data_IF_569387764423
#
_entry.id   IF_569387764423
#
_cell.length_a   1.000
_cell.length_b   1.000
_cell.length_c   1.000
_cell.angle_alpha   90.00
_cell.angle_beta   90.00
_cell.angle_gamma   90.00
#
_symmetry.space_group_name_H-M   'P 1'
#
loop_
_entity.id
_entity.type
_entity.pdbx_description
1 polymer ?
#
# COMPACT_ATOMS: atom_id res chain seq x y z
N UNK A 1 -95.63 18.47 -18.11
CA UNK A 1 -94.77 17.71 -19.50
C UNK A 1 -93.32 18.48 -19.20
N UNK A 2 -92.34 17.57 -18.61
CA UNK A 2 -90.90 18.00 -18.88
C UNK A 2 -90.22 17.17 -20.05
N UNK A 3 -89.61 17.55 -20.98
CA UNK A 3 -89.23 17.43 -21.71
C UNK A 3 -87.22 17.10 -21.66
N UNK A 4 -87.31 15.71 -21.27
CA UNK A 4 -85.46 14.67 -21.06
C UNK A 4 -84.82 14.88 -22.28
N UNK A 5 -83.57 15.89 -22.48
CA UNK A 5 -82.76 15.72 -23.22
C UNK A 5 -81.30 14.65 -23.18
N UNK A 6 -80.98 14.47 -23.92
CA UNK A 6 -79.87 13.15 -24.15
C UNK A 6 -78.84 13.70 -24.41
N UNK A 7 -77.86 14.15 -23.60
CA UNK A 7 -76.28 14.60 -24.27
C UNK A 7 -75.19 13.39 -24.42
N UNK A 8 -74.99 13.46 -25.10
CA UNK A 8 -74.19 12.25 -26.14
C UNK A 8 -72.47 12.87 -25.77
N UNK A 9 -71.82 12.13 -25.05
CA UNK A 9 -70.87 11.94 -24.64
C UNK A 9 -69.91 11.71 -25.76
N UNK A 10 -68.84 12.00 -26.52
CA UNK A 10 -68.28 11.61 -28.15
C UNK A 10 -66.38 11.14 -26.50
N UNK A 11 -65.81 9.88 -26.59
CA UNK A 11 -65.30 9.45 -25.97
C UNK A 11 -63.96 9.78 -27.07
N UNK A 12 -62.93 10.71 -26.99
CA UNK A 12 -61.56 11.17 -27.69
C UNK A 12 -60.80 10.07 -27.15
N UNK A 13 -60.37 8.99 -27.51
CA UNK A 13 -58.98 8.24 -27.73
C UNK A 13 -58.15 9.09 -27.85
N UNK A 14 -57.26 9.29 -26.62
CA UNK A 14 -55.83 9.98 -26.84
C UNK A 14 -55.20 9.10 -27.18
N UNK A 15 -54.68 8.27 -28.65
CA UNK A 15 -53.21 7.66 -28.76
C UNK A 15 -51.87 8.36 -27.70
N UNK A 16 -51.71 7.67 -27.02
CA UNK A 16 -49.86 7.96 -26.12
C UNK A 16 -49.39 7.29 -27.11
N UNK A 17 -48.70 7.90 -27.34
CA UNK A 17 -47.18 7.99 -28.39
C UNK A 17 -46.46 6.96 -27.53
N UNK A 18 -45.56 5.82 -28.52
CA UNK A 18 -44.34 5.37 -27.45
C UNK A 18 -43.34 5.89 -27.20
N UNK A 19 -43.21 6.47 -26.24
CA UNK A 19 -42.01 7.37 -26.21
C UNK A 19 -40.61 7.10 -26.20
N UNK A 20 -39.87 7.00 -26.87
CA UNK A 20 -38.41 6.62 -27.53
C UNK A 20 -37.93 6.47 -26.44
N UNK A 21 -37.48 5.51 -25.82
CA UNK A 21 -36.50 4.58 -24.74
C UNK A 21 -35.71 5.40 -25.25
N UNK A 22 -34.59 6.25 -23.85
CA UNK A 22 -33.34 6.58 -24.18
C UNK A 22 -32.10 5.32 -24.89
N UNK A 23 -31.47 5.54 -25.52
CA UNK A 23 -30.68 4.30 -25.80
C UNK A 23 -29.57 4.48 -24.43
N UNK A 24 -29.66 2.99 -24.51
CA UNK A 24 -28.92 2.50 -23.12
C UNK A 24 -27.56 2.78 -23.17
N UNK A 25 -27.21 4.07 -22.06
CA UNK A 25 -25.92 4.27 -22.27
C UNK A 25 -24.61 2.85 -22.48
N UNK A 26 -23.76 3.58 -23.21
CA UNK A 26 -23.01 2.28 -23.76
C UNK A 26 -22.05 2.45 -22.67
N UNK A 27 -21.67 1.19 -22.34
CA UNK A 27 -21.25 1.12 -20.98
C UNK A 27 -19.62 0.60 -21.33
N UNK A 28 -18.94 1.91 -20.96
CA UNK A 28 -17.37 1.82 -21.22
C UNK A 28 -16.82 0.32 -21.13
N UNK A 29 -15.59 -0.11 -22.03
CA UNK A 29 -15.65 -1.31 -21.97
C UNK A 29 -14.90 -1.15 -20.62
N UNK A 30 -14.44 -2.51 -20.35
CA UNK A 30 -13.63 -2.62 -19.02
C UNK A 30 -12.44 -2.54 -19.07
N UNK A 31 -11.96 -2.14 -17.62
CA UNK A 31 -10.48 -1.05 -17.48
C UNK A 31 -9.64 -2.82 -17.63
N UNK A 32 -8.30 -2.71 -18.73
CA UNK A 32 -7.58 -4.03 -18.55
C UNK A 32 -7.67 -4.15 -16.92
N UNK A 33 -7.19 -5.50 -16.44
CA UNK A 33 -6.58 -5.44 -15.31
C UNK A 33 -5.26 -5.38 -15.29
N UNK A 34 -4.65 -4.48 -13.78
CA UNK A 34 -3.42 -4.53 -13.10
C UNK A 34 -2.55 -5.05 -13.47
N UNK A 35 -1.42 -5.28 -13.74
CA UNK A 35 -0.58 -6.34 -14.09
C UNK A 35 0.91 -6.22 -13.21
N UNK A 36 1.84 -7.08 -13.15
CA UNK A 36 2.59 -6.54 -12.48
C UNK A 36 3.78 -7.59 -13.65
N UNK A 37 5.16 -7.17 -13.88
CA UNK A 37 5.96 -7.66 -14.99
C UNK A 37 7.42 -7.80 -14.48
N UNK A 38 7.99 -8.82 -15.16
CA UNK A 38 9.63 -9.16 -14.95
C UNK A 38 10.45 -7.97 -14.65
N UNK A 39 10.15 -6.95 -15.61
CA UNK A 39 10.53 -5.77 -16.04
C UNK A 39 10.50 -4.78 -15.00
N UNK A 40 9.61 -4.92 -14.36
CA UNK A 40 9.09 -3.49 -13.06
C UNK A 40 8.93 -4.15 -11.99
N UNK A 41 9.66 -5.52 -11.91
CA UNK A 41 10.21 -6.38 -10.49
C UNK A 41 12.07 -5.83 -10.69
N UNK A 42 12.48 -5.59 -12.07
CA UNK A 42 14.07 -5.14 -11.68
C UNK A 42 13.88 -4.02 -11.90
N UNK A 43 12.72 -3.37 -12.29
CA UNK A 43 12.88 -1.71 -11.95
C UNK A 43 12.47 -1.92 -10.31
N UNK A 44 11.81 -2.00 -9.75
CA UNK A 44 12.06 -2.49 -8.03
C UNK A 44 13.01 -2.31 -7.50
N UNK A 45 13.93 -3.76 -7.81
CA UNK A 45 15.26 -3.99 -7.65
C UNK A 45 16.26 -2.85 -7.71
N UNK A 46 16.18 -2.34 -9.19
CA UNK A 46 16.94 -0.81 -9.03
C UNK A 46 16.59 0.25 -8.19
N UNK A 47 15.21 0.04 -7.58
CA UNK A 47 14.97 1.48 -6.72
C UNK A 47 15.55 0.78 -4.97
N UNK A 48 15.14 -0.42 -4.81
CA UNK A 48 15.85 -0.35 -3.37
C UNK A 48 17.73 -0.40 -3.89
N UNK A 49 18.21 -0.94 -4.92
CA UNK A 49 20.34 -0.53 -5.11
C UNK A 49 20.08 0.96 -5.01
N UNK A 50 19.41 1.95 -5.46
CA UNK A 50 19.30 3.32 -5.27
C UNK A 50 19.75 3.81 -3.96
N UNK A 51 18.46 3.35 -3.73
CA UNK A 51 18.11 3.75 -2.00
C UNK A 51 19.19 3.62 -1.15
N UNK A 52 19.85 2.17 -1.21
CA UNK A 52 20.72 1.95 -0.48
C UNK A 52 22.43 2.71 -0.60
N UNK A 53 22.25 2.75 -1.96
CA UNK A 53 23.34 3.52 -2.51
C UNK A 53 23.11 5.23 -2.48
N UNK A 54 22.74 5.78 -2.06
CA UNK A 54 22.25 7.57 -1.94
C UNK A 54 22.23 7.78 -0.47
N UNK A 55 21.15 6.70 0.09
CA UNK A 55 20.65 7.14 1.89
C UNK A 55 20.77 6.26 2.68
N UNK A 56 22.32 4.94 2.87
CA UNK A 56 22.53 4.87 4.16
C UNK A 56 23.65 5.80 4.92
N UNK A 57 23.46 5.40 6.19
CA UNK A 57 22.64 5.12 6.93
C UNK A 57 21.02 5.77 6.98
N UNK A 58 19.65 5.38 7.37
CA UNK A 58 18.62 6.20 6.83
C UNK A 58 17.73 6.48 8.08
N UNK A 59 18.52 5.95 9.35
CA UNK A 59 17.81 5.56 10.68
C UNK A 59 16.66 6.98 10.97
N UNK A 60 16.33 6.18 11.89
CA UNK A 60 14.95 7.46 12.12
C UNK A 60 14.85 8.85 12.68
N UNK A 61 14.52 10.03 12.51
CA UNK A 61 14.74 11.16 13.42
C UNK A 61 16.60 11.70 12.82
N UNK A 62 17.28 11.25 12.16
CA UNK A 62 18.60 11.81 11.46
C UNK A 62 18.34 12.50 10.12
N UNK A 63 19.25 13.21 9.47
CA UNK A 63 19.82 13.77 8.30
C UNK A 63 19.43 12.54 7.15
N UNK A 64 19.82 11.37 7.64
CA UNK A 64 19.66 10.05 6.27
C UNK A 64 18.06 10.12 6.20
N UNK A 65 17.66 10.01 7.52
CA UNK A 65 16.05 9.33 6.73
C UNK A 65 15.87 11.08 6.13
N UNK A 66 15.95 12.02 6.48
CA UNK A 66 15.44 13.09 5.50
C UNK A 66 15.52 12.79 4.21
N UNK A 67 16.69 12.31 4.13
CA UNK A 67 17.46 12.90 3.23
C UNK A 67 17.10 11.22 1.90
N UNK A 68 16.73 10.13 2.63
CA UNK A 68 15.86 9.03 2.14
C UNK A 68 14.75 9.65 1.56
N UNK A 69 13.78 10.38 2.30
CA UNK A 69 12.48 10.98 2.14
C UNK A 69 12.70 11.87 0.45
N UNK A 70 13.67 12.45 0.28
CA UNK A 70 13.85 13.42 -0.41
C UNK A 70 14.12 12.72 -1.63
N UNK A 71 14.85 11.88 -1.50
CA UNK A 71 15.17 10.61 -2.73
C UNK A 71 13.97 9.92 -3.25
N UNK A 72 13.15 9.59 -2.35
CA UNK A 72 11.45 8.97 -2.43
C UNK A 72 10.84 9.68 -3.33
N UNK A 73 10.78 10.92 -2.86
CA UNK A 73 10.21 12.51 -3.54
C UNK A 73 10.65 12.65 -4.69
N UNK A 74 11.80 12.58 -5.19
CA UNK A 74 12.63 12.39 -6.47
C UNK A 74 11.73 11.94 -7.41
N UNK A 75 12.11 10.38 -7.23
CA UNK A 75 11.60 9.07 -7.76
C UNK A 75 10.08 8.92 -8.34
N UNK A 76 9.04 9.43 -7.30
CA UNK A 76 8.30 9.43 -7.58
C UNK A 76 7.90 10.43 -8.31
N UNK A 77 7.76 12.10 -8.03
CA UNK A 77 8.26 13.27 -9.17
C UNK A 77 8.52 13.03 -10.50
N UNK A 78 9.69 12.44 -10.51
CA UNK A 78 9.72 11.87 -12.24
C UNK A 78 8.67 11.07 -12.76
N UNK A 79 7.96 10.54 -12.25
CA UNK A 79 7.11 9.72 -12.65
C UNK A 79 5.86 10.20 -12.84
N UNK A 80 5.61 11.88 -12.79
CA UNK A 80 4.48 12.07 -12.80
C UNK A 80 2.97 12.14 -11.16
N UNK A 81 3.76 11.29 -10.43
CA UNK A 81 2.69 11.28 -9.19
C UNK A 81 3.21 12.27 -8.17
N UNK A 82 1.81 12.50 -7.93
CA UNK A 82 1.47 13.82 -7.07
C UNK A 82 1.74 13.26 -5.64
N UNK A 83 2.99 14.10 -5.47
CA UNK A 83 3.55 13.64 -3.78
C UNK A 83 3.90 14.37 -3.20
N UNK A 84 4.34 14.36 -1.73
CA UNK A 84 4.32 15.11 -1.16
C UNK A 84 5.29 15.06 0.06
N UNK A 85 6.06 15.61 0.64
CA UNK A 85 6.23 14.89 2.58
C UNK A 85 5.51 15.71 3.19
N UNK A 86 5.13 14.46 4.04
CA UNK A 86 4.85 15.01 5.45
C UNK A 86 5.78 15.42 6.75
N UNK A 87 6.26 16.41 6.64
CA UNK A 87 7.33 16.39 7.81
C UNK A 87 6.55 16.98 9.61
N UNK A 88 7.11 16.34 10.32
CA UNK A 88 6.51 16.53 12.01
C UNK A 88 7.53 16.34 12.69
N UNK A 89 7.04 16.61 13.98
CA UNK A 89 8.40 16.13 15.09
C UNK A 89 7.44 14.90 16.15
N UNK A 90 8.51 14.38 17.08
CA UNK A 90 7.65 13.12 17.92
C UNK A 90 8.49 13.41 18.60
N UNK A 91 7.61 12.83 20.45
CA UNK A 91 8.34 13.01 21.33
C UNK A 91 9.48 11.28 21.04
N UNK A 92 10.11 10.99 20.74
CA UNK A 92 10.94 9.78 21.54
C UNK A 92 11.73 9.53 22.87
N UNK A 93 12.19 8.11 23.20
CA UNK A 93 13.05 8.09 24.25
C UNK A 93 14.43 8.60 24.00
N UNK A 94 14.89 9.51 22.72
CA UNK A 94 15.99 10.19 22.77
C UNK A 94 15.76 11.85 22.14
N UNK A 95 14.79 11.79 23.15
CA UNK A 95 14.39 13.92 22.48
C UNK A 95 13.19 13.65 21.59
N UNK A 96 12.66 15.10 21.47
CA UNK A 96 11.78 15.61 20.16
C UNK A 96 12.91 15.61 18.56
N UNK A 97 12.11 14.75 17.62
CA UNK A 97 12.68 14.02 16.63
C UNK A 97 11.79 14.61 15.19
N UNK A 98 12.59 15.23 14.23
CA UNK A 98 12.37 15.29 13.07
C UNK A 98 11.57 13.90 12.09
N UNK A 99 10.66 13.75 11.74
CA UNK A 99 10.05 12.33 10.82
C UNK A 99 9.41 13.08 9.27
N UNK A 100 9.77 12.33 8.37
CA UNK A 100 8.99 12.61 7.02
C UNK A 100 8.89 11.56 6.17
N UNK A 101 7.36 11.36 6.65
CA UNK A 101 6.92 10.17 5.18
C UNK A 101 6.24 11.16 4.33
N UNK A 102 6.56 9.97 3.12
CA UNK A 102 6.26 10.18 1.44
C UNK A 102 5.06 9.91 1.17
N UNK A 103 4.01 10.66 1.08
CA UNK A 103 2.56 10.36 0.57
C UNK A 103 2.24 10.45 -0.66
N UNK A 104 2.06 9.77 -1.54
CA UNK A 104 1.65 9.85 -3.00
C UNK A 104 0.31 9.71 -2.89
N UNK A 105 -0.42 10.55 -3.84
CA UNK A 105 -1.69 10.51 -4.24
C UNK A 105 -1.88 10.19 -5.88
N UNK A 106 -3.13 9.04 -6.03
CA UNK A 106 -3.03 8.70 -7.24
C UNK A 106 -5.06 8.84 -7.09
N UNK A 107 -5.47 9.80 -8.01
CA UNK A 107 -6.97 10.33 -7.56
C UNK A 107 -7.36 9.05 -8.80
N UNK A 108 -9.01 8.18 -7.81
CA UNK A 108 -9.64 7.90 -8.77
C UNK A 108 -10.68 8.26 -8.91
N UNK A 109 -12.23 7.29 -8.97
CA UNK A 109 -13.50 8.24 -9.98
C UNK A 109 -14.34 7.90 -8.55
N UNK A 110 -14.35 7.39 -7.85
CA UNK A 110 -14.78 7.07 -6.36
C UNK A 110 -14.88 7.94 -5.02
N UNK A 111 -15.03 7.65 -4.12
CA UNK A 111 -15.10 8.00 -2.62
C UNK A 111 -13.96 7.09 -1.87
N UNK A 112 -13.86 5.92 -2.22
CA UNK A 112 -13.15 4.92 -1.25
C UNK A 112 -11.62 5.32 -1.73
N UNK A 113 -10.75 4.74 -0.56
CA UNK A 113 -9.30 4.70 -0.33
C UNK A 113 -8.90 3.60 -0.20
N UNK A 114 -7.69 3.34 -1.04
CA UNK A 114 -6.88 1.81 -0.97
C UNK A 114 -5.41 2.81 -1.02
N UNK A 115 -4.97 2.51 0.64
CA UNK A 115 -3.74 2.52 1.12
C UNK A 115 -2.73 1.73 1.15
N UNK A 116 -1.47 1.84 0.71
CA UNK A 116 -0.05 1.35 0.40
C UNK A 116 0.86 1.71 0.99
N UNK A 117 1.23 0.53 2.10
CA UNK A 117 2.49 0.79 2.85
C UNK A 117 3.24 0.54 2.72
N UNK A 118 4.91 1.37 2.94
CA UNK A 118 5.72 0.69 3.27
C UNK A 118 6.63 1.47 4.14
N UNK A 119 7.66 1.02 5.34
CA UNK A 119 8.54 2.27 5.53
C UNK A 119 9.57 2.20 4.78
N UNK A 120 10.46 3.04 5.24
CA UNK A 120 11.76 3.39 4.54
C UNK A 120 12.92 3.54 5.40
N UNK A 121 12.82 3.82 6.54
CA UNK A 121 14.04 4.09 7.87
C UNK A 121 14.51 2.84 8.35
N UNK A 122 15.34 2.97 8.85
CA UNK A 122 16.23 1.71 9.17
C UNK A 122 16.29 1.46 10.64
N UNK A 123 16.77 -0.07 11.33
CA UNK A 123 16.89 0.03 12.82
C UNK A 123 18.52 0.75 13.19
N UNK A 124 18.31 1.81 14.41
CA UNK A 124 19.22 2.31 14.81
C UNK A 124 19.99 1.51 15.20
N UNK A 125 21.44 1.53 15.35
CA UNK A 125 22.54 1.39 16.52
C UNK A 125 23.00 -0.06 15.55
N UNK A 126 23.02 -0.72 14.47
CA UNK A 126 23.20 -1.63 13.96
C UNK A 126 24.75 -1.31 13.22
N UNK A 127 25.12 -0.42 13.02
CA UNK A 127 26.39 0.50 12.33
C UNK A 127 26.12 0.99 11.10
N UNK A 128 27.09 2.03 10.65
CA UNK A 128 27.22 2.88 9.67
C UNK A 128 26.75 2.35 8.16
N UNK A 129 27.46 0.66 8.30
CA UNK A 129 27.26 0.21 6.58
C UNK A 129 26.13 -0.80 6.88
N UNK A 130 25.03 -0.45 7.79
CA UNK A 130 23.91 -1.31 7.60
C UNK A 130 22.61 -0.77 6.56
N UNK A 131 22.40 -1.49 5.84
CA UNK A 131 21.97 -1.39 4.24
C UNK A 131 20.38 -1.90 4.74
N UNK A 132 19.90 -2.38 5.68
CA UNK A 132 18.11 -2.60 5.62
C UNK A 132 17.52 -2.82 4.56
N UNK A 133 18.28 -3.76 3.77
CA UNK A 133 17.74 -3.74 2.13
C UNK A 133 16.61 -4.09 1.97
N UNK A 134 16.78 -5.41 2.85
CA UNK A 134 15.19 -5.96 2.54
C UNK A 134 14.35 -5.34 3.65
N UNK A 135 14.73 -4.90 5.27
CA UNK A 135 14.16 -4.24 6.11
C UNK A 135 14.40 -2.71 6.11
N UNK A 136 13.23 -2.01 5.47
CA UNK A 136 12.65 -2.11 4.47
C UNK A 136 13.06 -1.82 2.90
N UNK A 137 14.10 -1.69 2.80
CA UNK A 137 14.57 -1.15 1.44
C UNK A 137 13.70 -1.97 0.07
N UNK A 138 13.11 -3.00 0.62
CA UNK A 138 12.90 -4.24 -0.55
C UNK A 138 10.72 -3.51 -0.68
N UNK A 139 10.51 -3.09 0.32
CA UNK A 139 9.07 -2.72 0.20
C UNK A 139 9.04 -1.45 -0.63
N UNK A 140 9.79 -0.74 0.36
CA UNK A 140 9.98 0.49 -0.57
C UNK A 140 10.15 1.10 -2.08
N UNK A 141 11.19 -0.35 -2.53
CA UNK A 141 11.63 -0.21 -4.17
C UNK A 141 10.27 -0.34 -4.61
N UNK A 142 9.47 -1.60 -4.01
CA UNK A 142 8.39 -1.80 -5.43
C UNK A 142 7.52 -1.19 -5.08
N UNK A 143 7.09 -0.23 -3.62
CA UNK A 143 5.89 0.58 -3.61
C UNK A 143 6.14 2.13 -4.80
N UNK A 144 7.55 2.40 -4.71
CA UNK A 144 8.02 3.01 -6.07
C UNK A 144 7.52 2.63 -7.41
N UNK A 145 7.87 1.87 -7.57
CA UNK A 145 7.35 1.01 -8.88
C UNK A 145 5.84 0.54 -9.04
N UNK A 146 5.02 0.44 -7.93
CA UNK A 146 3.56 0.32 -7.89
C UNK A 146 2.96 1.25 -8.26
N UNK A 147 3.31 2.10 -7.21
CA UNK A 147 2.62 3.94 -7.71
C UNK A 147 2.88 4.40 -9.12
N UNK A 148 4.04 4.34 -9.43
CA UNK A 148 4.25 4.56 -11.22
C UNK A 148 2.92 3.70 -11.92
N UNK A 149 2.88 2.64 -11.88
CA UNK A 149 1.98 1.84 -12.35
C UNK A 149 0.66 2.15 -11.81
N UNK A 150 0.71 2.11 -10.98
CA UNK A 150 -1.14 3.16 -10.55
C UNK A 150 -1.26 4.22 -11.15
N UNK A 151 -0.77 5.07 -10.74
CA UNK A 151 -0.49 6.59 -11.84
C UNK A 151 -0.67 6.05 -13.46
N UNK A 152 -0.06 4.92 -14.33
CA UNK A 152 -0.26 5.05 -15.57
C UNK A 152 -1.47 4.37 -16.07
N UNK A 153 -1.67 3.58 -15.14
CA UNK A 153 -3.22 2.72 -15.27
C UNK A 153 -4.55 3.73 -15.57
N UNK A 154 -4.22 5.10 -15.41
CA UNK A 154 -5.32 5.64 -15.33
C UNK A 154 -6.32 6.05 -14.22
N UNK A 155 -7.13 6.44 -14.36
CA UNK A 155 -8.44 6.46 -13.19
C UNK A 155 -9.20 5.21 -13.09
N UNK A 156 -8.70 4.99 -11.68
CA UNK A 156 -8.91 3.71 -11.12
C UNK A 156 -10.23 3.69 -9.92
N UNK A 157 -11.08 3.18 -10.07
CA UNK A 157 -12.52 2.62 -9.22
C UNK A 157 -12.04 3.68 -7.61
N UNK A 158 -11.21 3.40 -7.07
CA UNK A 158 -10.58 3.86 -5.84
C UNK A 158 -9.34 4.86 -5.40
N UNK A 159 -9.59 5.73 -4.79
CA UNK A 159 -8.04 6.35 -4.82
C UNK A 159 -7.11 6.04 -4.20
N UNK A 160 -6.61 5.96 -4.50
CA UNK A 160 -4.67 5.11 -4.28
C UNK A 160 -3.93 6.08 -3.29
N UNK A 161 -3.51 5.87 -2.20
CA UNK A 161 -2.45 6.37 -1.28
C UNK A 161 -1.44 5.66 -0.86
N UNK A 162 -0.24 5.75 -1.89
CA UNK A 162 1.23 5.27 -1.31
C UNK A 162 1.85 6.16 -0.22
N UNK A 163 1.87 4.87 0.73
CA UNK A 163 3.08 5.97 2.05
C UNK A 163 3.70 5.29 2.39
N UNK A 164 5.04 6.05 2.56
CA UNK A 164 6.70 5.47 2.72
C UNK A 164 6.18 6.52 4.45
N UNK A 165 6.81 5.25 5.29
CA UNK A 165 6.61 5.42 6.63
C UNK A 165 8.28 6.01 7.37
N UNK A 166 8.12 6.97 7.46
CA UNK A 166 9.34 7.04 9.11
C UNK A 166 9.05 6.93 10.15
N UNK A 167 10.03 6.20 10.69
CA UNK A 167 10.12 5.85 12.10
C UNK A 167 9.19 4.51 12.63
N UNK A 168 8.85 3.82 11.57
CA UNK A 168 8.62 2.63 11.84
C UNK A 168 9.24 1.82 13.24
N UNK A 169 10.72 2.07 12.75
CA UNK A 169 11.71 1.00 13.67
C UNK A 169 12.00 2.40 14.79
N UNK A 170 11.88 1.30 16.01
CA UNK A 170 12.39 1.96 17.10
C UNK A 170 13.76 2.36 17.48
N UNK A 171 14.06 3.37 18.14
CA UNK A 171 15.08 3.72 18.72
C UNK A 171 15.69 2.92 20.00
N UNK A 172 15.21 2.23 20.72
CA UNK A 172 15.34 1.81 22.03
C UNK A 172 14.45 0.18 22.24
N UNK A 173 13.10 0.34 22.07
CA UNK A 173 12.06 -0.47 21.88
C UNK A 173 11.12 0.24 21.96
N UNK A 174 10.39 -0.96 21.12
CA UNK A 174 9.00 -0.61 20.62
C UNK A 174 7.80 0.19 21.86
N UNK A 175 7.12 0.88 21.65
CA UNK A 175 6.73 1.65 22.69
C UNK A 175 5.60 2.91 21.95
N UNK A 176 4.79 3.02 23.30
CA UNK A 176 3.85 4.37 22.01
C UNK A 176 4.46 5.73 22.22
N UNK A 177 5.94 5.89 22.39
CA UNK A 177 6.93 6.99 22.04
C UNK A 177 8.03 6.39 21.32
N UNK A 178 7.87 5.21 20.98
CA UNK A 178 9.09 4.89 20.65
C UNK A 178 8.60 4.16 18.87
N UNK A 179 9.14 4.07 17.62
CA UNK A 179 8.89 3.58 17.03
C UNK A 179 7.13 3.84 16.16
N UNK A 180 6.78 3.16 15.11
CA UNK A 180 5.37 3.66 14.67
C UNK A 180 5.38 4.68 14.08
N UNK A 181 6.19 5.58 14.16
CA UNK A 181 5.88 7.43 14.66
C UNK A 181 4.74 8.05 13.07
N UNK A 182 5.73 7.02 11.77
CA UNK A 182 4.93 7.52 10.54
C UNK A 182 3.61 7.42 10.64
N UNK A 183 3.17 5.90 10.91
CA UNK A 183 1.85 5.55 10.48
C UNK A 183 1.16 5.62 11.14
N UNK A 184 1.60 5.77 12.62
CA UNK A 184 0.60 6.27 13.82
C UNK A 184 -0.22 7.83 13.74
N UNK A 185 0.57 8.72 12.75
CA UNK A 185 0.54 10.04 12.28
C UNK A 185 -0.77 10.20 10.93
N UNK A 186 -0.22 9.12 10.13
CA UNK A 186 -0.99 8.81 8.92
C UNK A 186 -2.29 8.22 9.38
N UNK A 187 -2.53 7.44 10.05
CA UNK A 187 -3.80 6.61 10.40
C UNK A 187 -4.67 7.96 11.28
N UNK A 188 -4.06 8.70 11.98
CA UNK A 188 -4.82 9.68 12.47
C UNK A 188 -5.13 10.91 11.72
N UNK A 189 -5.03 11.35 10.93
CA UNK A 189 -5.00 12.09 9.84
C UNK A 189 -6.11 11.34 9.04
N UNK A 190 -5.72 10.54 8.39
CA UNK A 190 -6.80 9.88 7.59
C UNK A 190 -8.13 10.04 8.48
N UNK A 191 -8.05 9.21 9.66
CA UNK A 191 -9.76 9.09 10.42
C UNK A 191 -10.23 10.87 10.75
N UNK A 192 -9.09 11.76 11.04
CA UNK A 192 -9.74 13.01 11.42
C UNK A 192 -10.85 13.21 10.03
N UNK A 193 -9.99 13.21 8.39
CA UNK A 193 -10.55 13.72 7.43
C UNK A 193 -11.47 12.57 6.87
N UNK A 194 -12.25 12.14 7.81
CA UNK A 194 -13.47 10.62 7.33
C UNK A 194 -13.02 10.17 6.41
N UNK A 195 -11.67 9.99 5.67
CA UNK A 195 -11.74 9.06 4.55
C UNK A 195 -12.19 7.60 4.86
N UNK A 196 -13.17 6.97 3.64
CA UNK A 196 -13.88 5.97 3.29
C UNK A 196 -12.22 4.84 3.63
N UNK A 197 -11.90 4.23 3.88
CA UNK A 197 -10.92 3.14 3.76
C UNK A 197 -11.40 1.69 3.39
N UNK A 198 -11.09 1.15 2.17
CA UNK A 198 -11.25 0.03 1.56
C UNK A 198 -10.44 -1.15 2.00
N UNK A 199 -9.17 -1.00 2.62
CA UNK A 199 -8.09 -1.30 2.81
C UNK A 199 -6.62 -1.12 2.92
N UNK A 200 -6.29 -1.09 3.61
CA UNK A 200 -4.36 -0.67 4.08
C UNK A 200 -3.92 -1.83 3.72
N UNK A 201 -2.66 -1.95 2.78
CA UNK A 201 -2.12 -3.04 2.64
C UNK A 201 -0.38 -2.87 3.07
N UNK A 202 -0.36 -3.15 3.65
CA UNK A 202 1.13 -3.08 4.35
C UNK A 202 1.98 -4.26 3.64
N UNK A 203 3.60 -3.15 3.00
CA UNK A 203 4.50 -4.64 2.57
C UNK A 203 5.72 -4.05 3.56
N UNK A 204 6.66 -5.54 3.89
CA UNK A 204 7.40 -5.26 4.58
C UNK A 204 8.34 -6.41 4.36
N UNK A 205 9.97 -6.49 4.09
CA UNK A 205 10.57 -7.86 4.29
C UNK A 205 10.18 -8.51 3.13
N UNK A 206 10.02 -7.65 1.88
CA UNK A 206 9.39 -8.64 0.47
C UNK A 206 10.34 -8.56 -0.38
N UNK A 207 11.57 -8.74 -0.14
CA UNK A 207 12.43 -8.85 -0.58
C UNK A 207 13.64 -10.16 -0.89
N UNK A 208 13.63 -11.32 0.13
CA UNK A 208 14.27 -11.95 0.36
C UNK A 208 14.16 -13.15 -0.98
N UNK A 209 15.48 -13.56 -1.39
CA UNK A 209 15.89 -14.63 -2.50
C UNK A 209 15.07 -15.85 -2.11
N UNK A 210 14.48 -16.27 -0.89
CA UNK A 210 13.76 -17.45 -0.86
C UNK A 210 12.47 -17.23 -0.02
N UNK A 211 11.71 -16.30 -0.71
CA UNK A 211 10.50 -15.58 0.08
C UNK A 211 9.36 -16.50 0.03
N UNK A 212 8.70 -15.70 1.50
CA UNK A 212 8.33 -16.72 1.94
C UNK A 212 7.04 -15.83 2.91
N UNK A 213 6.00 -15.22 2.32
CA UNK A 213 5.33 -14.12 2.85
C UNK A 213 4.27 -14.92 3.37
N UNK A 214 4.07 -13.83 4.31
CA UNK A 214 3.23 -14.35 5.55
C UNK A 214 2.27 -13.32 5.62
N UNK A 215 1.07 -13.17 6.40
CA UNK A 215 0.03 -13.01 6.93
C UNK A 215 -0.55 -13.06 7.90
N UNK A 216 -0.06 -12.26 9.38
CA UNK A 216 -0.13 -12.62 10.52
C UNK A 216 -1.81 -12.28 10.91
N UNK A 217 -1.83 -12.70 12.13
CA UNK A 217 -3.81 -12.98 12.45
C UNK A 217 -4.02 -11.79 13.17
N UNK A 218 -3.00 -10.54 13.73
CA UNK A 218 -4.17 -9.53 13.81
C UNK A 218 -4.76 -8.55 12.55
N UNK A 219 -3.99 -9.14 11.03
CA UNK A 219 -4.38 -8.68 10.19
C UNK A 219 -5.89 -8.74 10.24
N UNK A 220 -6.86 -8.16 9.49
CA UNK A 220 -8.09 -8.16 8.93
C UNK A 220 -8.90 -9.17 8.34
N UNK A 221 -9.23 -9.93 8.89
CA UNK A 221 -9.64 -11.52 8.06
C UNK A 221 -10.07 -11.37 6.78
N UNK A 222 -11.24 -10.79 6.56
CA UNK A 222 -11.27 -10.29 4.90
C UNK A 222 -10.38 -10.02 3.90
N UNK A 223 -8.98 -9.26 4.72
CA UNK A 223 -8.45 -8.69 3.59
C UNK A 223 -7.18 -9.95 4.09
N UNK A 224 -6.85 -10.89 4.61
CA UNK A 224 -6.40 -12.22 5.01
C UNK A 224 -6.73 -12.80 3.95
N UNK A 225 -7.89 -13.24 3.84
CA UNK A 225 -8.40 -14.08 2.46
C UNK A 225 -8.40 -13.59 0.89
N UNK A 226 -8.60 -11.52 1.14
CA UNK A 226 -8.11 -11.32 -0.13
C UNK A 226 -6.81 -11.54 -0.85
N UNK A 227 -5.67 -11.41 0.12
CA UNK A 227 -4.09 -12.06 -0.44
C UNK A 227 -4.35 -13.19 -0.92
N UNK A 228 -4.88 -14.33 0.03
CA UNK A 228 -4.10 -15.50 -0.81
C UNK A 228 -5.48 -16.15 -1.82
N UNK A 229 -6.09 -15.59 -1.75
CA UNK A 229 -7.08 -15.46 -3.52
C UNK A 229 -6.21 -14.24 -4.58
N UNK A 230 -5.64 -13.38 -3.80
CA UNK A 230 -4.62 -13.24 -5.07
C UNK A 230 -4.15 -13.83 -5.46
N UNK A 231 -3.37 -13.91 -4.57
CA UNK A 231 -2.14 -15.57 -4.92
C UNK A 231 -1.84 -16.54 -5.60
N UNK A 232 -2.99 -17.09 -5.15
CA UNK A 232 -3.93 -18.20 -5.91
C UNK A 232 -4.48 -17.75 -7.68
N UNK A 233 -5.00 -16.68 -7.81
CA UNK A 233 -5.13 -15.97 -9.21
C UNK A 233 -3.61 -15.90 -10.06
N UNK A 234 -2.67 -15.18 -9.46
CA UNK A 234 -1.29 -15.02 -10.00
C UNK A 234 -0.17 -15.92 -9.91
N UNK A 235 -1.45 -17.26 -9.62
CA UNK A 235 0.18 -18.72 -9.64
C UNK A 235 1.06 -18.41 -8.05
N UNK A 236 1.09 -17.64 -7.74
CA UNK A 236 1.95 -17.41 -6.13
C UNK A 236 1.62 -18.27 -4.86
N UNK A 237 0.45 -19.26 -5.05
CA UNK A 237 -0.12 -19.44 -3.86
C UNK A 237 0.63 -20.29 -2.87
N UNK A 238 1.73 -20.90 -3.08
CA UNK A 238 2.48 -21.75 -2.68
C UNK A 238 3.55 -20.48 -1.97
N UNK A 239 3.73 -19.10 -2.30
CA UNK A 239 4.81 -18.10 -1.13
C UNK A 239 4.60 -17.35 -0.65
N UNK A 240 2.82 -17.92 -0.06
CA UNK A 240 2.47 -16.96 1.35
C UNK A 240 1.69 -17.96 2.13
N UNK A 241 1.41 -17.63 3.29
CA UNK A 241 0.78 -18.15 4.30
C UNK A 241 0.30 -17.41 4.88
N UNK A 242 -0.65 -18.54 6.41
CA UNK A 242 -1.12 -17.45 7.38
C UNK A 242 -0.05 -17.61 8.46
N UNK A 243 0.01 -16.55 9.43
CA UNK A 243 0.43 -16.74 10.39
C UNK A 243 -0.21 -16.73 11.62
N UNK A 244 -0.09 -18.10 12.46
CA UNK A 244 -0.78 -17.70 13.52
C UNK A 244 -0.61 -16.78 15.09
N UNK A 245 0.57 -16.20 14.47
CA UNK A 245 0.94 -14.69 15.70
C UNK A 245 0.72 -13.78 15.12
N UNK A 246 0.95 -12.79 16.35
CA UNK A 246 0.82 -11.46 15.60
C UNK A 246 2.31 -11.00 15.50
N UNK A 247 2.16 -10.02 14.28
CA UNK A 247 3.19 -9.23 14.54
C UNK A 247 3.01 -7.67 14.46
N UNK A 248 3.60 -7.33 15.01
CA UNK A 248 3.10 -5.69 15.47
C UNK A 248 4.46 -4.69 13.92
N UNK A 249 3.40 -3.93 13.71
CA UNK A 249 3.95 -3.30 12.33
C UNK A 249 3.17 -2.24 12.35
N UNK A 250 3.54 -1.19 10.89
CA UNK A 250 2.85 0.62 10.57
C UNK A 250 1.45 -0.17 10.25
N UNK A 251 0.85 -1.44 9.79
CA UNK A 251 -0.96 -1.73 9.86
C UNK A 251 -1.16 -1.40 11.59
N UNK A 252 -0.60 -1.74 12.38
CA UNK A 252 -1.36 -2.08 13.79
C UNK A 252 -2.09 -0.89 13.33
N UNK A 253 -1.08 0.61 13.88
CA UNK A 253 -1.76 1.67 13.94
C UNK A 253 -3.00 2.33 13.53
N UNK A 254 -3.30 1.28 11.98
CA UNK A 254 -4.71 1.49 11.16
C UNK A 254 -5.77 0.86 11.92
N UNK A 255 -5.25 -0.62 12.49
CA UNK A 255 -6.20 -1.40 12.82
C UNK A 255 -6.88 -0.93 14.17
N UNK A 256 -5.81 -0.27 15.03
CA UNK A 256 -6.57 0.90 16.21
C UNK A 256 -7.43 1.46 16.28
N UNK A 257 -7.77 1.87 14.98
CA UNK A 257 -8.33 2.90 14.75
C UNK A 257 -9.69 2.76 14.38
N UNK A 258 -9.89 1.07 13.69
CA UNK A 258 -10.77 0.36 13.34
C UNK A 258 -10.66 0.14 12.01
N UNK A 259 -9.63 0.74 10.83
CA UNK A 259 -9.29 0.37 9.34
C UNK A 259 -9.23 -0.84 9.11
N UNK A 260 -10.03 -1.93 7.98
CA UNK A 260 -9.18 -2.71 7.66
C UNK A 260 -7.87 -2.70 7.46
N UNK A 261 -6.75 -3.36 7.89
CA UNK A 261 -5.45 -3.78 7.50
C UNK A 261 -5.03 -5.06 7.46
N UNK A 262 -3.88 -5.08 6.55
CA UNK A 262 -3.41 -6.60 6.24
C UNK A 262 -1.96 -6.10 6.28
N UNK A 263 -0.77 -6.94 6.98
CA UNK A 263 0.61 -7.06 6.41
C UNK A 263 1.18 -8.49 5.82
N UNK A 264 1.55 -8.04 5.02
CA UNK A 264 2.08 -9.19 4.01
C UNK A 264 3.62 -8.81 4.43
N UNK A 265 4.08 -9.82 4.87
CA UNK A 265 5.39 -9.87 5.44
C UNK A 265 6.31 -10.78 4.96
N UNK A 266 7.35 -10.96 5.25
CA UNK A 266 8.39 -12.31 5.25
C UNK A 266 9.43 -12.05 6.21
N UNK A 267 8.68 -13.01 7.44
CA UNK A 267 9.63 -12.93 8.74
C UNK A 267 10.07 -14.48 8.63
N UNK A 268 10.71 -14.79 7.62
CA UNK A 268 11.38 -16.11 7.40
C UNK A 268 12.97 -15.49 6.85
N UNK A 269 13.46 -14.21 6.85
CA UNK A 269 14.75 -13.54 6.42
C UNK A 269 15.89 -14.09 6.87
N UNK A 270 16.31 -15.45 6.67
CA UNK A 270 17.76 -15.59 7.27
C UNK A 270 18.41 -16.83 6.24
N UNK A 271 19.64 -17.29 7.02
CA UNK A 271 20.16 -18.22 6.11
C UNK A 271 19.93 -19.90 6.18
N UNK A 272 19.09 -20.25 6.22
CA UNK A 272 17.77 -21.00 5.82
C UNK A 272 16.33 -20.83 6.38
N UNK A 273 15.89 -21.91 5.28
CA UNK A 273 14.22 -21.88 6.11
C UNK A 273 13.69 -21.82 7.22
N UNK A 274 13.28 -20.70 7.43
CA UNK A 274 12.73 -21.07 9.71
C UNK A 274 13.42 -19.98 10.33
N UNK A 275 14.71 -19.33 10.10
CA UNK A 275 14.97 -18.24 10.56
C UNK A 275 15.10 -17.12 10.05
N UNK A 276 14.97 -16.08 10.93
CA UNK A 276 14.96 -14.99 10.78
C UNK A 276 16.51 -14.13 11.29
N UNK A 277 17.77 -14.97 11.13
CA UNK A 277 18.90 -14.40 11.51
C UNK A 277 19.45 -13.33 10.53
N UNK A 278 19.18 -12.80 9.34
CA UNK A 278 19.37 -11.51 8.60
C UNK A 278 18.80 -10.01 9.05
N UNK A 279 17.51 -10.27 9.97
CA UNK A 279 17.23 -9.09 10.30
C UNK A 279 17.42 -8.60 11.00
N UNK A 280 17.45 -6.81 11.18
CA UNK A 280 18.37 -6.49 12.11
C UNK A 280 19.74 -6.58 12.59
N UNK A 281 20.46 -7.25 11.65
CA UNK A 281 21.82 -7.55 11.57
C UNK A 281 22.54 -6.78 10.03
N UNK A 282 23.74 -7.10 10.09
CA UNK A 282 24.55 -6.16 8.89
C UNK A 282 24.27 -6.99 7.56
N UNK A 283 23.87 -8.17 8.13
CA UNK A 283 23.78 -9.41 7.18
C UNK A 283 22.40 -9.04 5.82
N UNK A 284 21.74 -7.91 6.49
CA UNK A 284 20.38 -7.50 5.73
C UNK A 284 20.99 -6.13 4.18
N UNK A 285 21.70 -6.97 3.51
CA UNK A 285 22.38 -6.44 2.10
C UNK A 285 21.77 -7.24 1.14
N UNK A 286 22.06 -6.16 -0.15
CA UNK A 286 21.65 -6.29 -1.64
C UNK A 286 21.09 -7.53 -2.12
N UNK A 287 22.40 -8.57 -1.66
CA UNK A 287 22.81 -9.54 -2.14
C UNK A 287 21.59 -10.76 -1.75
N UNK A 288 20.98 -10.98 -1.00
CA UNK A 288 20.01 -11.38 0.30
C UNK A 288 18.82 -11.33 -1.14
N UNK A 289 18.60 -10.19 -1.79
CA UNK A 289 17.05 -10.31 -2.39
C UNK A 289 17.07 -10.30 -4.05
N UNK A 290 16.35 -10.59 -4.41
CA UNK A 290 15.59 -10.91 -6.31
C UNK A 290 14.20 -10.06 -6.27
N UNK A 291 14.79 -9.97 -7.74
CA UNK A 291 13.54 -9.34 -8.36
C UNK A 291 12.44 -9.95 -8.46
N UNK A 292 12.79 -11.75 -8.45
CA UNK A 292 11.61 -12.68 -8.56
C UNK A 292 10.54 -12.60 -7.42
N UNK A 293 11.08 -11.97 -5.97
CA UNK A 293 10.64 -12.26 -5.11
C UNK A 293 9.49 -10.62 -4.95
N UNK A 294 10.13 -9.77 -5.65
CA UNK A 294 9.24 -8.60 -5.68
C UNK A 294 8.37 -8.70 -6.95
N UNK A 295 8.46 -9.77 -7.75
CA UNK A 295 7.57 -9.88 -9.04
C UNK A 295 6.63 -10.72 -8.11
N UNK A 296 6.38 -11.30 -7.15
CA UNK A 296 5.45 -12.02 -6.62
C UNK A 296 4.86 -11.60 -5.66
N UNK A 297 5.35 -10.16 -4.62
CA UNK A 297 4.40 -9.76 -4.16
C UNK A 297 3.82 -8.52 -4.70
N UNK A 298 3.85 -8.06 -6.11
CA UNK A 298 3.92 -7.00 -6.99
C UNK A 298 2.39 -7.61 -7.42
N UNK A 299 2.55 -8.77 -7.80
CA UNK A 299 1.81 -9.51 -8.64
C UNK A 299 0.41 -9.21 -7.95
N UNK A 300 0.56 -9.59 -6.17
CA UNK A 300 -0.34 -10.28 -5.51
C UNK A 300 -0.82 -8.76 -5.19
N UNK A 301 -0.23 -7.77 -5.01
CA UNK A 301 -0.82 -6.82 -4.48
C UNK A 301 -1.73 -5.70 -5.48
N UNK A 302 -1.44 -6.10 -6.76
CA UNK A 302 -1.91 -5.37 -7.79
C UNK A 302 -3.32 -6.23 -8.30
N UNK A 303 -3.34 -7.58 -8.00
CA UNK A 303 -4.66 -8.52 -7.74
C UNK A 303 -5.67 -8.44 -6.87
N UNK A 304 -4.63 -7.77 -5.47
CA UNK A 304 -5.85 -7.68 -4.47
C UNK A 304 -6.64 -6.08 -5.06
N UNK A 305 -6.03 -5.27 -5.08
CA UNK A 305 -6.36 -3.67 -6.01
C UNK A 305 -7.28 -4.10 -6.84
N UNK A 306 -7.41 -5.33 -7.80
CA UNK A 306 -8.07 -5.78 -9.11
C UNK A 306 -9.58 -5.89 -8.26
N UNK A 307 -9.52 -6.65 -7.12
CA UNK A 307 -10.77 -7.47 -6.32
C UNK A 307 -11.59 -6.25 -5.30
N UNK A 308 -10.68 -5.17 -5.33
CA UNK A 308 -11.34 -4.45 -4.30
C UNK A 308 -12.62 -3.43 -5.15
#
# INVERSE_FOLDING_TARGET
>A
MRTIQWACCVLSLALVGCGDRPPAAETAPPRPALTFTAAQASNALAHVTGLIEACTPRDAGTPGAEKAAHWIYDRLAERNVDVRIDRFTDPTPRGTKPFFNVLATIPGTGDGWIILLSHFDTMSGIGKGFQGANDSGSSTGLLIELAAILRAAGPLPHNILCGFMDGEECMLAYSDRDGFHGSRRLAKQIKAEGRKVKAVILMDMVGDRDLKLTVPRNSTAALRLLALKAAEATGDRDRIGLFDGVIYDDHQAFLDLGFPAVNLIDFEFGSRPGLNNYWHTPEDTLDKLSADSLLTTGRIVLEMINRL
#
